data_IF_279653026262
#
_entry.id   IF_279653026262
#
_cell.length_a   1.000
_cell.length_b   1.000
_cell.length_c   1.000
_cell.angle_alpha   90.00
_cell.angle_beta   90.00
_cell.angle_gamma   90.00
#
_symmetry.space_group_name_H-M   'P 1'
#
loop_
_entity.id
_entity.type
_entity.pdbx_description
1 polymer ?
#
# COMPACT_ATOMS: atom_id res chain seq x y z
N UNK A 1 -18.26 16.11 -16.97
CA UNK A 1 -18.10 15.21 -15.56
C UNK A 1 -18.25 16.60 -14.39
N UNK A 2 -19.21 15.34 -13.15
CA UNK A 2 -19.16 16.41 -11.87
C UNK A 2 -17.60 16.27 -10.99
N UNK A 3 -17.25 17.41 -10.87
CA UNK A 3 -15.84 17.43 -9.87
C UNK A 3 -16.13 16.01 -8.66
N UNK A 4 -15.14 14.78 -8.45
CA UNK A 4 -15.40 14.31 -6.97
C UNK A 4 -15.24 15.34 -6.05
N UNK A 5 -15.72 14.97 -4.78
CA UNK A 5 -15.52 15.61 -3.76
C UNK A 5 -15.83 14.88 -2.55
N UNK A 6 -15.19 14.81 -1.59
CA UNK A 6 -14.70 14.30 -0.15
C UNK A 6 -15.54 15.01 1.29
N UNK A 7 -16.53 15.77 0.61
CA UNK A 7 -17.35 16.82 1.40
C UNK A 7 -18.00 15.48 2.75
N UNK A 8 -17.66 15.71 4.02
CA UNK A 8 -17.75 15.43 5.24
C UNK A 8 -16.70 14.06 5.33
N UNK A 9 -15.83 13.53 4.37
CA UNK A 9 -15.55 12.14 4.68
C UNK A 9 -14.27 12.85 5.63
N UNK A 10 -13.71 11.83 6.52
CA UNK A 10 -12.44 11.95 7.31
C UNK A 10 -11.30 10.94 6.86
N UNK A 11 -10.13 11.47 6.53
CA UNK A 11 -8.85 10.76 5.78
C UNK A 11 -7.62 10.98 6.97
N UNK A 12 -7.40 10.09 7.22
CA UNK A 12 -5.77 9.88 7.95
C UNK A 12 -5.17 9.93 7.15
N UNK A 13 -3.90 10.60 7.02
CA UNK A 13 -3.12 10.84 6.28
C UNK A 13 -1.70 10.48 6.89
N UNK A 14 -0.94 9.35 6.90
CA UNK A 14 -0.11 8.92 7.87
C UNK A 14 1.72 9.28 6.68
N UNK A 15 2.46 10.21 8.08
CA UNK A 15 3.55 10.79 7.12
C UNK A 15 3.02 11.85 6.26
N UNK A 16 2.10 12.58 6.75
CA UNK A 16 1.10 13.55 5.98
C UNK A 16 1.94 14.56 6.06
N UNK A 17 2.85 14.96 6.88
CA UNK A 17 3.38 17.21 6.49
C UNK A 17 4.36 16.77 5.65
N UNK A 18 4.73 16.20 4.73
CA UNK A 18 5.55 16.37 3.82
C UNK A 18 5.96 15.04 2.37
N UNK A 19 6.22 15.07 1.26
CA UNK A 19 6.74 14.96 0.26
C UNK A 19 5.20 14.27 -0.30
N UNK A 20 4.79 13.37 -0.80
CA UNK A 20 3.98 12.66 -1.14
C UNK A 20 2.34 12.88 -0.40
N UNK A 21 2.58 12.85 1.40
CA UNK A 21 1.31 12.67 1.39
C UNK A 21 1.13 14.05 2.25
N UNK A 22 2.25 15.11 1.88
CA UNK A 22 1.36 16.51 1.79
C UNK A 22 0.77 16.88 0.57
N UNK A 23 0.88 16.35 -0.83
CA UNK A 23 0.46 16.30 -1.90
C UNK A 23 -0.79 15.70 -1.73
N UNK A 24 -1.20 14.10 -0.92
CA UNK A 24 -2.32 14.10 -1.38
C UNK A 24 -3.58 14.55 -0.16
N UNK A 25 -2.94 15.66 0.71
CA UNK A 25 -3.51 16.12 1.76
C UNK A 25 -3.68 17.83 1.20
N UNK A 26 -2.92 18.29 0.15
CA UNK A 26 -3.20 19.44 -0.25
C UNK A 26 -4.15 18.92 -1.48
N UNK A 27 -4.49 17.69 -2.13
CA UNK A 27 -5.18 18.21 -3.19
C UNK A 27 -6.71 17.44 -2.10
N UNK A 28 -7.16 16.70 -1.55
CA UNK A 28 -7.97 16.37 -0.85
C UNK A 28 -8.44 17.30 0.17
N UNK A 29 -8.00 18.42 0.81
CA UNK A 29 -8.19 19.49 1.44
C UNK A 29 -9.50 20.31 0.59
N UNK A 30 -9.47 20.98 -0.49
CA UNK A 30 -10.06 21.46 -1.41
C UNK A 30 -10.97 21.21 -1.86
N UNK A 31 -11.31 19.64 -1.80
CA UNK A 31 -12.24 19.15 -2.50
C UNK A 31 -13.02 18.37 -1.02
N UNK A 32 -12.92 19.08 0.09
CA UNK A 32 -13.88 18.85 0.97
C UNK A 32 -13.90 17.61 2.16
N UNK A 33 -12.61 17.27 2.08
CA UNK A 33 -11.82 16.20 3.00
C UNK A 33 -11.87 17.00 4.57
N UNK A 34 -11.98 16.21 5.41
CA UNK A 34 -11.47 16.89 6.40
C UNK A 34 -10.05 15.72 7.13
N UNK A 35 -9.31 16.79 7.49
CA UNK A 35 -7.86 15.95 7.20
C UNK A 35 -7.17 15.60 8.94
N UNK A 36 -6.98 14.59 9.03
CA UNK A 36 -6.09 14.11 10.01
C UNK A 36 -4.39 13.77 9.34
N UNK A 37 -3.50 14.90 9.78
CA UNK A 37 -2.25 15.13 9.34
C UNK A 37 -0.87 14.35 10.55
N UNK A 38 -0.87 13.07 10.26
CA UNK A 38 -0.01 12.47 10.78
C UNK A 38 1.48 12.34 10.46
N UNK A 39 2.16 13.19 10.91
CA UNK A 39 3.89 13.00 11.17
C UNK A 39 4.69 13.00 12.40
N UNK A 40 5.31 12.21 12.72
CA UNK A 40 6.11 12.17 14.01
C UNK A 40 7.21 12.88 13.90
N UNK A 41 7.49 13.49 12.54
CA UNK A 41 8.51 14.24 12.53
C UNK A 41 9.84 13.96 12.53
N UNK A 42 10.33 12.60 12.51
CA UNK A 42 11.42 11.97 12.33
C UNK A 42 12.23 12.09 11.06
N UNK A 43 13.70 12.11 10.95
CA UNK A 43 14.39 12.12 9.95
C UNK A 43 14.15 11.08 8.84
N UNK A 44 14.59 11.13 7.94
CA UNK A 44 14.87 10.32 7.06
C UNK A 44 14.58 8.32 7.17
N UNK A 45 16.02 8.42 7.94
CA UNK A 45 16.69 7.30 8.68
C UNK A 45 15.18 7.05 10.00
N UNK A 46 14.52 7.48 10.26
CA UNK A 46 13.14 7.04 11.37
C UNK A 46 13.86 7.84 12.90
N UNK A 47 14.94 8.54 12.97
CA UNK A 47 15.67 8.91 14.39
C UNK A 47 15.07 10.19 14.35
N UNK A 48 14.86 10.77 15.38
CA UNK A 48 14.01 11.76 16.29
C UNK A 48 12.60 11.72 16.47
N UNK A 49 12.20 13.06 16.33
CA UNK A 49 10.56 13.18 17.02
C UNK A 49 10.90 15.07 16.58
N UNK A 50 9.87 15.28 16.22
CA UNK A 50 9.45 16.90 15.72
C UNK A 50 8.19 17.00 15.44
N UNK A 51 7.54 17.35 16.92
CA UNK A 51 5.89 17.45 16.63
C UNK A 51 5.36 18.83 15.96
N UNK A 52 6.37 19.80 15.94
CA UNK A 52 6.26 20.83 14.53
C UNK A 52 5.44 20.84 13.64
N UNK A 53 6.37 19.58 12.75
CA UNK A 53 6.35 19.25 11.63
C UNK A 53 4.67 19.08 11.45
N UNK A 54 3.87 17.90 11.95
CA UNK A 54 2.86 17.87 11.77
C UNK A 54 1.92 19.10 11.94
N UNK A 55 2.33 19.66 12.59
CA UNK A 55 1.45 21.05 13.81
C UNK A 55 1.19 22.27 12.49
N UNK A 56 2.55 22.06 11.81
CA UNK A 56 2.88 22.85 10.91
C UNK A 56 1.65 23.21 9.91
N UNK A 57 1.96 21.73 9.24
CA UNK A 57 0.90 21.25 8.25
C UNK A 57 -0.49 21.55 8.03
N UNK A 58 -0.48 20.96 9.27
CA UNK A 58 -2.09 20.86 9.68
C UNK A 58 -2.41 22.91 9.87
N UNK A 59 -1.91 23.24 10.56
CA UNK A 59 -1.63 25.03 10.39
C UNK A 59 -2.28 25.72 8.84
N UNK A 60 -1.29 25.40 8.04
CA UNK A 60 -1.48 25.61 6.86
C UNK A 60 -2.42 25.70 6.03
N UNK A 61 -3.12 24.03 5.93
CA UNK A 61 -4.01 23.54 5.79
C UNK A 61 -5.58 24.75 6.33
N UNK A 62 -5.78 25.40 7.36
CA UNK A 62 -6.30 25.89 8.04
C UNK A 62 -6.13 27.37 7.96
N UNK A 63 -5.59 27.58 7.74
CA UNK A 63 -5.15 28.96 6.95
C UNK A 63 -5.90 29.46 5.50
N UNK A 64 -5.72 27.84 4.85
CA UNK A 64 -6.62 27.84 3.35
C UNK A 64 -7.74 27.84 3.56
N UNK A 65 -8.43 27.78 4.63
CA UNK A 65 -9.60 27.44 5.48
C UNK A 65 -10.37 26.30 5.30
N UNK A 66 -9.58 25.33 5.16
CA UNK A 66 -9.57 24.19 5.27
C UNK A 66 -9.95 22.68 6.72
N UNK A 67 -10.57 22.29 7.05
CA UNK A 67 -10.62 21.51 8.04
C UNK A 67 -9.31 20.41 8.56
N UNK A 68 -8.27 20.45 9.47
CA UNK A 68 -7.66 19.77 9.50
C UNK A 68 -6.35 19.59 10.63
N UNK A 69 -6.44 18.48 11.44
CA UNK A 69 -5.82 18.18 12.91
C UNK A 69 -4.49 17.46 12.91
N UNK A 70 -3.56 18.16 13.26
CA UNK A 70 -2.06 17.16 13.70
C UNK A 70 -2.56 15.95 14.42
N UNK A 71 -1.68 14.93 14.19
CA UNK A 71 -1.24 13.95 14.95
C UNK A 71 0.32 13.14 15.30
N UNK A 72 1.11 13.47 15.79
CA UNK A 72 2.47 13.16 16.47
C UNK A 72 2.61 11.93 16.66
N UNK A 73 1.82 11.14 16.73
CA UNK A 73 1.74 9.56 17.36
C UNK A 73 2.70 8.71 16.36
N UNK A 74 3.34 7.51 16.99
CA UNK A 74 4.59 7.17 15.96
C UNK A 74 3.61 5.50 15.47
N UNK A 75 3.99 5.72 13.95
CA UNK A 75 3.17 4.31 13.49
C UNK A 75 3.56 2.99 14.07
N UNK A 76 4.93 3.24 14.23
CA UNK A 76 6.49 2.18 14.59
C UNK A 76 5.68 1.33 15.89
N UNK A 77 4.43 1.36 16.85
CA UNK A 77 4.00 1.13 17.48
C UNK A 77 2.33 0.77 17.68
N UNK A 78 1.94 -0.43 18.36
CA UNK A 78 0.33 -0.35 18.52
C UNK A 78 -0.79 0.47 19.17
N UNK A 79 0.38 1.19 20.35
CA UNK A 79 -0.68 2.36 20.65
C UNK A 79 -0.62 3.07 20.00
N UNK A 80 0.51 4.15 19.65
CA UNK A 80 0.48 4.78 18.36
C UNK A 80 -0.19 5.16 17.46
N UNK A 81 -0.19 3.40 16.38
CA UNK A 81 -1.17 3.86 15.43
C UNK A 81 -3.35 3.65 15.89
N UNK A 82 -3.01 2.96 17.08
CA UNK A 82 -4.39 3.86 17.87
C UNK A 82 -4.88 4.91 18.42
N UNK A 83 -3.76 5.88 18.62
CA UNK A 83 -3.69 6.71 18.89
C UNK A 83 -4.01 8.04 17.66
N UNK A 84 -3.39 7.47 16.64
CA UNK A 84 -3.56 8.05 15.47
C UNK A 84 -4.75 7.63 14.64
N UNK A 85 -5.67 6.79 14.84
CA UNK A 85 -7.07 6.48 14.42
C UNK A 85 -8.56 7.39 15.53
N UNK A 86 -7.62 7.36 16.96
CA UNK A 86 -8.29 8.23 18.09
C UNK A 86 -8.13 9.18 17.71
N UNK A 87 -6.89 9.99 17.55
CA UNK A 87 -7.13 10.96 16.74
C UNK A 87 -8.30 11.54 16.07
N UNK A 88 -8.73 11.08 14.84
CA UNK A 88 -9.67 11.42 13.95
C UNK A 88 -11.17 11.08 14.87
N UNK A 89 -11.26 9.99 15.46
CA UNK A 89 -12.49 9.98 16.25
C UNK A 89 -12.90 10.86 17.24
N UNK A 90 -12.26 11.35 17.94
CA UNK A 90 -12.08 12.04 18.77
C UNK A 90 -12.37 13.60 18.30
N UNK A 91 -11.77 14.35 17.52
CA UNK A 91 -11.84 15.28 16.79
C UNK A 91 -13.32 15.17 16.02
N UNK A 92 -13.50 14.46 14.88
CA UNK A 92 -14.27 14.58 13.97
C UNK A 92 -15.17 13.28 13.82
N UNK A 93 -15.55 12.67 15.15
CA UNK A 93 -16.56 11.41 15.25
C UNK A 93 -16.12 10.05 14.47
N UNK A 94 -15.51 9.85 13.13
CA UNK A 94 -15.26 9.16 12.56
C UNK A 94 -13.91 8.58 11.54
N UNK A 95 -13.73 7.68 10.99
CA UNK A 95 -12.64 7.75 10.23
C UNK A 95 -13.32 7.03 8.75
N UNK A 96 -13.00 7.86 7.50
CA UNK A 96 -13.53 7.05 6.14
C UNK A 96 -12.63 6.46 5.16
N UNK A 97 -11.58 7.04 5.62
CA UNK A 97 -10.18 7.11 4.36
C UNK A 97 -8.76 6.99 5.50
N UNK A 98 -8.23 5.87 5.30
CA UNK A 98 -6.61 5.80 6.02
C UNK A 98 -5.54 5.77 4.46
N UNK A 99 -4.93 7.11 4.57
CA UNK A 99 -3.66 6.59 3.55
C UNK A 99 -2.29 6.16 4.46
N UNK A 100 -2.22 5.20 4.45
CA UNK A 100 -0.58 4.53 4.93
C UNK A 100 0.42 5.29 3.84
N UNK A 101 1.06 6.19 4.43
CA UNK A 101 2.85 6.45 3.95
C UNK A 101 3.70 6.83 4.51
N UNK A 102 3.43 6.69 5.71
CA UNK A 102 4.75 6.86 6.51
C UNK A 102 5.74 5.95 6.27
N UNK A 103 6.86 6.13 6.52
CA UNK A 103 8.06 5.98 5.68
C UNK A 103 9.63 6.28 5.93
N UNK A 104 10.72 5.45 6.25
CA UNK A 104 11.56 5.74 6.52
C UNK A 104 12.31 4.86 5.56
N UNK A 105 14.28 5.09 5.65
CA UNK A 105 15.01 4.39 4.34
C UNK A 105 16.20 4.25 5.55
N UNK A 106 16.80 3.16 5.36
CA UNK A 106 18.28 2.50 5.89
C UNK A 106 18.92 1.96 4.92
N UNK A 107 19.65 2.19 4.24
CA UNK A 107 20.46 1.41 3.25
C UNK A 107 21.71 0.51 3.39
N UNK A 108 21.83 -0.65 3.50
CA UNK A 108 23.01 -1.40 3.20
C UNK A 108 22.66 -3.09 2.30
N UNK A 109 23.98 -3.27 2.17
CA UNK A 109 23.71 -4.51 1.23
C UNK A 109 23.40 -5.95 2.41
N UNK A 110 22.77 -6.30 1.79
CA UNK A 110 22.22 -7.87 2.71
C UNK A 110 23.24 -8.35 3.51
N UNK A 111 24.09 -8.57 3.17
CA UNK A 111 25.25 -8.74 3.77
C UNK A 111 25.88 -7.98 5.28
N UNK A 112 25.83 -6.70 5.38
CA UNK A 112 25.70 -5.94 5.98
C UNK A 112 24.70 -5.14 6.52
N UNK A 113 23.61 -5.27 6.41
CA UNK A 113 22.19 -5.23 6.73
C UNK A 113 22.46 -5.58 8.28
N UNK A 114 21.97 -4.36 9.26
CA UNK A 114 21.82 -4.57 10.84
C UNK A 114 20.85 -5.33 10.96
N UNK A 115 20.57 -6.34 12.38
CA UNK A 115 19.08 -6.53 12.55
C UNK A 115 18.44 -5.15 13.16
N UNK A 116 19.26 -4.15 13.46
CA UNK A 116 18.34 -3.06 14.30
C UNK A 116 17.67 -1.88 12.95
N UNK A 117 18.48 -2.12 11.94
CA UNK A 117 17.96 -1.26 11.11
C UNK A 117 17.16 -2.12 9.98
N UNK A 118 17.07 -3.44 10.14
CA UNK A 118 15.98 -4.28 9.78
C UNK A 118 15.10 -4.02 9.89
N UNK A 119 14.53 -4.25 11.00
CA UNK A 119 13.84 -3.89 12.24
C UNK A 119 13.35 -2.23 12.06
N UNK A 120 13.75 -1.42 12.17
CA UNK A 120 13.27 -0.22 12.39
C UNK A 120 12.67 -0.12 10.87
N UNK A 121 13.10 -0.41 9.73
CA UNK A 121 12.15 -0.39 8.44
C UNK A 121 11.08 -1.01 8.72
N UNK A 122 10.93 -2.31 9.19
CA UNK A 122 9.53 -3.16 8.89
C UNK A 122 8.62 -2.51 10.10
N UNK A 123 8.86 -1.68 11.46
CA UNK A 123 8.46 -1.19 12.35
C UNK A 123 7.82 -0.02 11.44
N UNK A 124 8.17 0.50 10.57
CA UNK A 124 7.63 1.84 10.38
C UNK A 124 6.28 1.49 9.24
N UNK A 125 6.92 0.60 8.13
CA UNK A 125 6.52 0.31 6.95
C UNK A 125 5.78 -0.82 7.25
N UNK A 126 5.61 -2.23 7.49
CA UNK A 126 4.74 -3.34 7.40
C UNK A 126 4.44 -2.88 8.49
N UNK A 127 4.88 -3.41 10.00
CA UNK A 127 3.80 -3.43 11.26
C UNK A 127 3.21 -2.04 11.66
N UNK A 128 3.85 -0.87 10.99
CA UNK A 128 3.18 0.58 11.22
C UNK A 128 1.80 0.21 10.58
N UNK A 129 1.72 0.02 9.04
CA UNK A 129 0.52 -0.63 8.51
C UNK A 129 -0.37 -1.02 9.23
N UNK A 130 -0.03 -2.16 9.81
CA UNK A 130 -0.76 -3.09 10.15
C UNK A 130 -1.44 -2.44 11.75
N UNK A 131 -0.48 -1.36 12.33
CA UNK A 131 -0.99 -1.39 14.17
C UNK A 131 -1.79 0.32 13.52
N UNK A 132 -1.82 0.94 12.47
CA UNK A 132 -3.19 1.75 12.00
C UNK A 132 -4.05 0.86 11.39
N UNK A 133 -3.88 0.31 10.15
CA UNK A 133 -5.10 -0.19 9.79
C UNK A 133 -5.80 -0.81 10.60
N UNK A 134 -5.57 -1.67 11.50
CA UNK A 134 -6.86 -2.89 12.16
C UNK A 134 -7.41 -1.67 13.10
N UNK A 135 -6.92 -0.91 14.08
CA UNK A 135 -8.07 0.27 14.60
C UNK A 135 -9.04 0.36 13.36
N UNK A 136 -8.35 1.56 12.48
CA UNK A 136 -8.73 1.97 11.41
C UNK A 136 -10.66 0.97 10.49
N UNK A 137 -9.89 -0.09 10.75
CA UNK A 137 -10.75 -1.05 9.60
C UNK A 137 -12.14 -1.52 10.53
N UNK A 138 -11.89 -1.80 11.91
CA UNK A 138 -12.95 -1.98 12.84
C UNK A 138 -14.06 -0.85 12.60
N UNK A 139 -13.72 0.28 12.94
CA UNK A 139 -14.56 1.23 12.84
C UNK A 139 -14.97 1.53 11.41
N UNK A 140 -14.57 1.06 10.00
CA UNK A 140 -14.96 1.19 8.94
C UNK A 140 -15.77 0.06 8.59
N UNK A 141 -15.75 -1.03 9.44
CA UNK A 141 -16.40 -2.07 9.23
C UNK A 141 -18.04 -1.85 9.96
N UNK A 142 -17.94 -1.32 11.24
CA UNK A 142 -19.03 -0.33 12.00
C UNK A 142 -19.48 0.27 11.33
N UNK A 143 -19.22 1.08 10.47
CA UNK A 143 -19.30 2.08 9.94
C UNK A 143 -19.85 1.96 8.63
N UNK A 144 -19.62 0.84 8.01
CA UNK A 144 -20.54 0.17 6.70
C UNK A 144 -19.75 0.88 5.39
N UNK A 145 -18.60 1.83 5.57
CA UNK A 145 -17.61 2.11 4.40
C UNK A 145 -16.67 2.40 5.10
N UNK A 146 -15.30 2.17 4.10
CA UNK A 146 -13.75 2.62 4.03
C UNK A 146 -13.27 2.61 3.24
N UNK A 147 -11.94 3.48 2.82
CA UNK A 147 -11.19 3.02 1.72
C UNK A 147 -9.58 3.49 2.31
N UNK A 148 -8.91 2.75 2.23
CA UNK A 148 -7.98 2.12 2.66
C UNK A 148 -6.29 2.01 1.57
N UNK A 149 -5.67 2.84 1.30
CA UNK A 149 -4.67 2.87 0.47
C UNK A 149 -3.25 2.97 1.34
N UNK A 150 -2.84 2.10 0.81
CA UNK A 150 -1.56 1.80 1.18
C UNK A 150 -0.12 2.47 0.10
N UNK A 151 0.71 2.81 1.04
CA UNK A 151 1.96 3.35 -0.07
C UNK A 151 2.93 2.14 -0.24
N UNK A 152 2.84 0.96 -1.25
CA UNK A 152 3.69 0.30 -1.56
C UNK A 152 4.95 0.95 -2.24
N UNK A 153 5.40 0.22 -3.15
CA UNK A 153 6.22 0.19 -4.10
C UNK A 153 6.89 -0.59 -5.03
N UNK A 154 7.67 -0.16 -6.36
CA UNK A 154 8.05 -1.35 -7.35
C UNK A 154 9.20 -2.00 -6.82
N UNK A 155 10.14 -1.26 -5.82
CA UNK A 155 11.05 -2.31 -5.28
C UNK A 155 10.38 -3.60 -4.49
N UNK A 156 8.79 -3.30 -3.71
CA UNK A 156 8.34 -4.41 -3.43
C UNK A 156 7.93 -5.59 -4.50
N UNK A 157 8.21 -5.40 -5.46
CA UNK A 157 7.87 -6.26 -6.49
C UNK A 157 9.05 -6.74 -7.35
N UNK A 158 10.10 -5.77 -7.81
CA UNK A 158 11.57 -6.20 -8.17
C UNK A 158 12.76 -6.13 -7.71
N UNK A 159 12.35 -5.22 -6.43
CA UNK A 159 14.00 -5.39 -5.69
C UNK A 159 14.75 -4.08 -6.04
N UNK A 160 15.60 -3.84 -5.44
CA UNK A 160 17.77 -3.68 -6.13
C UNK A 160 18.64 -3.81 -4.65
N UNK A 161 19.64 -3.35 -5.46
CA UNK A 161 20.37 -3.72 -4.12
C UNK A 161 20.55 -2.58 -3.10
N UNK A 162 20.95 -3.21 -1.95
CA UNK A 162 20.68 -2.23 -0.86
C UNK A 162 19.86 -2.06 -0.46
N UNK A 163 18.41 -2.56 -0.59
CA UNK A 163 17.23 -2.01 0.48
C UNK A 163 16.43 -3.48 0.44
N UNK A 164 17.13 -4.29 1.26
CA UNK A 164 16.22 -5.86 1.47
C UNK A 164 15.46 -5.78 2.78
N UNK A 165 15.55 -4.86 3.43
CA UNK A 165 14.34 -4.28 4.82
C UNK A 165 13.06 -3.36 4.22
N UNK A 166 13.28 -2.51 3.24
CA UNK A 166 12.18 -1.49 2.60
C UNK A 166 11.89 -2.75 1.62
N UNK A 167 12.44 -3.81 1.05
CA UNK A 167 11.96 -4.68 -0.10
C UNK A 167 10.57 -5.53 0.00
N UNK A 168 11.01 -5.99 1.00
CA UNK A 168 10.45 -6.82 2.44
C UNK A 168 9.27 -6.62 3.45
N UNK A 169 9.60 -4.91 3.46
CA UNK A 169 8.05 -4.54 4.29
C UNK A 169 7.29 -4.15 2.84
N UNK A 170 7.79 -3.61 1.70
CA UNK A 170 6.79 -3.35 0.91
C UNK A 170 5.67 -4.36 0.34
N UNK A 171 7.02 -5.37 0.06
CA UNK A 171 6.04 -6.73 -0.60
C UNK A 171 5.22 -7.76 0.69
N UNK A 172 5.16 -7.30 1.99
CA UNK A 172 4.73 -7.73 3.27
C UNK A 172 3.06 -7.14 3.00
N UNK A 173 2.72 -5.36 2.46
CA UNK A 173 2.17 -5.30 1.81
C UNK A 173 0.98 -5.63 0.99
N UNK A 174 1.32 -6.03 0.44
CA UNK A 174 0.37 -7.44 -0.56
C UNK A 174 -0.68 -8.11 0.32
N UNK A 175 -0.02 -9.06 0.87
CA UNK A 175 -0.91 -9.72 1.76
C UNK A 175 -1.62 -8.88 2.64
N UNK A 176 -1.24 -7.74 3.22
CA UNK A 176 -2.07 -6.88 3.98
C UNK A 176 -3.44 -6.05 3.45
N UNK A 177 -3.04 -5.71 2.38
CA UNK A 177 -3.87 -5.18 1.57
C UNK A 177 -4.92 -6.45 0.54
N UNK A 178 -4.66 -7.68 0.31
CA UNK A 178 -5.42 -8.36 -0.11
C UNK A 178 -6.36 -8.60 1.37
N UNK A 179 -6.28 -9.23 2.15
CA UNK A 179 -7.01 -9.30 3.57
C UNK A 179 -7.78 -8.16 3.94
N UNK A 180 -7.25 -6.83 3.73
CA UNK A 180 -8.52 -5.96 4.22
C UNK A 180 -9.42 -5.94 3.00
N UNK A 181 -9.10 -6.33 1.64
CA UNK A 181 -9.88 -6.27 0.81
C UNK A 181 -10.79 -7.40 0.49
N UNK A 182 -10.56 -8.50 0.96
CA UNK A 182 -11.14 -9.60 1.14
C UNK A 182 -12.30 -9.49 2.47
N UNK A 183 -12.04 -9.11 3.52
CA UNK A 183 -12.60 -9.01 4.75
C UNK A 183 -13.66 -7.97 4.64
N UNK A 184 -13.26 -6.70 4.29
CA UNK A 184 -13.94 -5.32 4.20
C UNK A 184 -15.23 -5.42 2.72
N UNK A 185 -15.01 -6.78 2.04
CA UNK A 185 -15.88 -6.70 0.87
C UNK A 185 -17.27 -6.19 1.08
N UNK A 186 -17.94 -7.67 2.04
CA UNK A 186 -19.33 -7.34 2.60
C UNK A 186 -19.72 -5.87 3.43
N UNK A 187 -18.37 -5.51 4.20
CA UNK A 187 -18.92 -4.01 5.05
C UNK A 187 -18.35 -2.80 4.01
N UNK A 188 -18.86 -2.93 2.77
CA UNK A 188 -18.15 -1.52 2.37
C UNK A 188 -16.64 -1.08 2.11
N UNK A 189 -15.96 -1.82 2.61
CA UNK A 189 -14.72 -1.74 2.81
C UNK A 189 -13.45 -1.93 1.47
N UNK A 190 -13.03 -1.38 1.04
CA UNK A 190 -11.82 -1.53 -0.40
C UNK A 190 -10.49 -1.06 0.59
N UNK A 191 -9.57 -2.03 -0.41
CA UNK A 191 -7.95 -1.71 0.16
C UNK A 191 -7.17 -1.53 -1.37
N UNK A 192 -6.81 -0.72 -1.74
CA UNK A 192 -5.41 -0.36 -2.98
C UNK A 192 -3.80 -0.29 -2.68
N UNK A 193 -3.45 -0.53 -3.19
CA UNK A 193 -1.83 -0.42 -3.18
C UNK A 193 -1.74 0.63 -4.15
N UNK A 194 -0.99 1.82 -4.07
CA UNK A 194 -0.27 2.88 -4.79
C UNK A 194 1.28 2.52 -4.73
N UNK A 195 2.00 2.27 -6.17
CA UNK A 195 3.27 1.83 -5.86
C UNK A 195 3.93 3.35 -6.75
N UNK A 196 4.41 4.49 -6.38
CA UNK A 196 4.34 5.57 -6.56
C UNK A 196 6.07 5.78 -7.17
N UNK A 197 6.14 6.74 -7.52
CA UNK A 197 7.49 6.94 -8.55
C UNK A 197 7.37 8.55 -8.46
N UNK A 198 7.72 9.53 -7.25
CA UNK A 198 7.99 10.84 -7.55
C UNK A 198 8.61 10.98 -6.84
N UNK A 199 9.39 12.15 -7.22
CA UNK A 199 11.10 12.86 -6.30
C UNK A 199 10.91 13.65 -5.32
N UNK A 200 11.17 12.74 -3.71
CA UNK A 200 10.61 13.12 -3.38
C UNK A 200 11.59 13.52 -2.04
N UNK A 201 11.62 13.93 -0.76
CA UNK A 201 13.18 13.75 0.13
C UNK A 201 13.75 12.56 0.38
N UNK A 202 12.97 11.78 -0.15
CA UNK A 202 13.49 9.89 -0.10
C UNK A 202 14.33 9.83 -1.57
N UNK A 203 14.69 10.90 -2.43
CA UNK A 203 15.14 10.80 -3.39
C UNK A 203 16.56 12.13 -3.16
N UNK A 204 17.02 12.63 -2.03
CA UNK A 204 17.77 13.47 -1.63
C UNK A 204 19.16 12.97 -1.57
N UNK A 205 20.28 14.09 -2.46
CA UNK A 205 21.44 13.25 -2.81
C UNK A 205 21.19 11.99 -4.08
N UNK A 206 20.42 12.11 -4.65
CA UNK A 206 20.36 11.03 -6.23
C UNK A 206 20.28 12.54 -7.23
N UNK A 207 20.93 12.14 -8.31
CA UNK A 207 20.67 13.35 -9.50
C UNK A 207 19.90 12.72 -10.32
N UNK A 208 18.65 13.38 -10.10
CA UNK A 208 17.25 13.28 -10.99
C UNK A 208 17.30 14.55 -11.99
N UNK A 209 18.16 14.74 -12.82
CA UNK A 209 18.91 15.74 -13.68
C UNK A 209 18.15 14.96 -14.82
N UNK A 210 18.24 13.65 -14.93
CA UNK A 210 18.07 13.18 -16.19
C UNK A 210 16.68 12.19 -16.51
N UNK A 211 16.17 12.74 -15.67
CA UNK A 211 14.83 11.99 -14.99
C UNK A 211 13.35 13.55 -15.72
N UNK A 212 12.47 12.65 -16.23
CA UNK A 212 11.18 13.43 -16.58
C UNK A 212 10.62 14.07 -15.18
N UNK A 213 9.89 14.85 -15.60
CA UNK A 213 9.24 15.25 -14.28
C UNK A 213 8.58 14.29 -13.40
N UNK A 214 8.72 14.18 -12.15
CA UNK A 214 8.05 13.45 -11.32
C UNK A 214 7.89 13.96 -9.61
N UNK A 215 6.85 14.76 -9.90
CA UNK A 215 6.20 15.32 -9.01
C UNK A 215 5.55 14.35 -7.81
N UNK A 216 4.85 15.06 -6.81
CA UNK A 216 4.39 13.76 -5.78
C UNK A 216 2.74 14.46 -6.45
N UNK A 217 2.26 15.56 -7.25
CA UNK A 217 1.51 15.52 -7.81
C UNK A 217 0.72 15.10 -8.80
N UNK A 218 1.09 14.49 -9.70
CA UNK A 218 1.36 13.37 -10.40
C UNK A 218 0.80 11.97 -10.07
N UNK A 219 1.08 11.63 -8.29
CA UNK A 219 0.55 10.17 -7.87
C UNK A 219 -0.30 11.08 -7.16
N UNK A 220 -0.41 11.87 -6.64
CA UNK A 220 -2.05 12.31 -5.78
C UNK A 220 -2.91 12.17 -6.34
N UNK A 221 -3.63 12.07 -7.50
CA UNK A 221 -4.66 11.87 -8.35
C UNK A 221 -5.24 10.39 -8.28
N UNK A 222 -4.31 9.96 -9.00
CA UNK A 222 -4.21 8.14 -7.95
C UNK A 222 -4.89 7.72 -6.95
N UNK A 223 -4.27 8.07 -5.71
CA UNK A 223 -4.62 8.13 -4.45
C UNK A 223 -5.54 8.74 -4.25
N UNK A 224 -6.14 9.89 -4.59
CA UNK A 224 -7.62 10.67 -4.62
C UNK A 224 -8.69 9.55 -5.05
N UNK A 225 -8.46 9.10 -6.31
CA UNK A 225 -9.32 8.11 -7.07
C UNK A 225 -9.46 7.09 -5.84
N UNK A 226 -8.13 6.60 -5.69
CA UNK A 226 -8.43 4.94 -4.80
C UNK A 226 -9.30 5.30 -3.36
N UNK A 227 -8.93 6.55 -3.12
CA UNK A 227 -10.01 6.80 -1.71
C UNK A 227 -11.12 7.22 -1.67
N UNK A 228 -11.55 7.50 -3.26
CA UNK A 228 -13.07 8.51 -2.75
C UNK A 228 -14.23 7.09 -3.27
N UNK A 229 -15.32 7.39 -2.71
CA UNK A 229 -16.76 6.47 -2.91
C UNK A 229 -16.67 5.65 -4.24
N UNK A 230 -16.94 6.23 -5.05
CA UNK A 230 -16.94 6.15 -6.64
C UNK A 230 -15.57 5.14 -6.88
N UNK A 231 -14.60 4.58 -5.84
CA UNK A 231 -13.75 4.03 -6.50
C UNK A 231 -14.33 2.31 -6.43
N UNK A 232 -14.45 1.71 -7.72
CA UNK A 232 -15.24 0.88 -7.97
C UNK A 232 -13.94 -0.93 -7.47
N UNK A 233 -12.65 -0.59 -7.91
CA UNK A 233 -11.89 -1.86 -7.28
C UNK A 233 -11.17 -1.86 -6.20
N UNK A 234 -11.10 -2.99 -5.58
CA UNK A 234 -10.33 -3.37 -4.54
C UNK A 234 -8.86 -5.02 -4.22
N UNK A 235 -8.57 -4.57 -3.46
CA UNK A 235 -7.17 -5.48 -3.80
C UNK A 235 -6.54 -5.48 -4.45
N UNK A 236 -5.78 -4.01 -5.46
CA UNK A 236 -5.40 -4.12 -6.67
C UNK A 236 -4.09 -3.34 -6.39
N UNK A 237 -2.66 -2.93 -7.06
CA UNK A 237 -1.61 -2.29 -7.25
C UNK A 237 -2.06 -1.57 -8.42
N UNK A 238 -1.91 -0.23 -7.87
CA UNK A 238 -1.29 0.60 -9.25
C UNK A 238 0.08 1.41 -9.10
N UNK A 239 0.49 1.62 -10.44
CA UNK A 239 1.57 2.09 -10.49
C UNK A 239 1.32 3.62 -11.10
N UNK A 240 2.36 4.45 -10.13
CA UNK A 240 1.81 6.30 -10.83
C UNK A 240 3.40 6.78 -10.79
N UNK A 241 3.69 6.77 -11.86
CA UNK A 241 5.27 7.28 -11.86
C UNK A 241 5.30 7.84 -13.55
N UNK A 242 5.95 9.39 -13.33
CA UNK A 242 5.86 10.28 -14.73
C UNK A 242 4.92 10.17 -15.44
N UNK A 243 3.73 10.86 -14.75
CA UNK A 243 2.36 10.82 -15.48
C UNK A 243 1.77 9.17 -16.10
N UNK A 244 2.57 8.15 -15.83
CA UNK A 244 2.00 6.91 -16.26
C UNK A 244 1.51 5.88 -14.89
N UNK A 245 0.26 5.93 -15.62
CA UNK A 245 -0.54 5.09 -14.65
C UNK A 245 -0.77 3.46 -14.78
N UNK A 246 -0.41 2.54 -14.35
CA UNK A 246 -0.95 1.10 -14.53
C UNK A 246 -1.05 0.11 -14.01
N UNK A 247 -2.17 -1.10 -13.78
CA UNK A 247 -2.23 -1.75 -12.58
C UNK A 247 -1.05 -2.21 -12.92
N UNK A 248 -0.86 -3.03 -11.64
CA UNK A 248 0.61 -4.03 -11.31
C UNK A 248 -0.47 -5.25 -11.15
N UNK A 249 0.03 -6.52 -11.12
CA UNK A 249 -0.86 -8.00 -10.61
C UNK A 249 0.37 -9.31 -10.98
N UNK A 250 -0.01 -10.22 -10.28
CA UNK A 250 0.48 -11.48 -10.34
C UNK A 250 0.19 -11.73 -10.86
N UNK A 251 1.01 -12.62 -11.62
CA UNK A 251 0.44 -13.75 -12.81
C UNK A 251 1.32 -14.95 -12.03
N UNK A 252 0.79 -16.47 -12.81
CA UNK A 252 1.78 -17.37 -12.56
C UNK A 252 1.34 -18.29 -13.86
N UNK A 253 2.34 -19.12 -14.21
CA UNK A 253 2.32 -19.97 -15.35
C UNK A 253 1.38 -21.42 -15.34
N UNK A 254 0.47 -22.01 -16.24
CA UNK A 254 0.08 -22.64 -16.05
C UNK A 254 0.56 -24.10 -15.53
N UNK A 255 2.22 -24.31 -16.17
CA UNK A 255 2.77 -25.68 -15.48
C UNK A 255 2.11 -26.35 -15.96
N UNK A 256 2.74 -27.71 -15.47
CA UNK A 256 2.87 -29.17 -16.14
C UNK A 256 2.41 -30.12 -14.74
N UNK A 257 1.80 -30.82 -15.01
CA UNK A 257 1.13 -31.83 -14.10
C UNK A 257 1.74 -32.99 -13.87
N UNK A 258 2.05 -33.78 -13.18
CA UNK A 258 2.35 -35.02 -13.45
C UNK A 258 1.88 -35.81 -12.07
N UNK A 259 1.40 -37.11 -11.51
CA UNK A 259 1.16 -37.99 -10.67
C UNK A 259 2.25 -37.95 -9.40
N UNK A 260 3.18 -37.82 -9.83
CA UNK A 260 4.38 -37.47 -8.98
C UNK A 260 5.53 -37.21 -9.68
N UNK A 261 6.68 -36.61 -9.10
CA UNK A 261 7.92 -35.64 -9.35
C UNK A 261 9.37 -36.41 -8.64
N UNK A 262 9.94 -36.23 -9.63
CA UNK A 262 11.48 -36.99 -9.15
C UNK A 262 12.34 -35.40 -9.53
N UNK A 263 13.10 -35.19 -8.82
CA UNK A 263 14.52 -33.98 -9.27
C UNK A 263 14.90 -34.05 -10.65
N UNK A 264 14.84 -34.53 -11.54
CA UNK A 264 15.30 -34.47 -13.37
C UNK A 264 13.32 -34.84 -13.72
N UNK A 265 12.81 -35.34 -13.74
CA UNK A 265 11.82 -34.72 -14.00
C UNK A 265 11.76 -33.38 -13.53
N UNK A 266 11.49 -32.92 -12.86
CA UNK A 266 11.84 -31.13 -12.52
C UNK A 266 12.52 -30.48 -13.51
N UNK A 267 14.12 -30.84 -13.45
CA UNK A 267 15.00 -30.38 -14.68
C UNK A 267 14.36 -30.30 -15.80
N UNK A 268 13.99 -31.75 -16.71
CA UNK A 268 13.74 -31.92 -17.65
C UNK A 268 12.23 -31.03 -18.29
N UNK A 269 11.59 -30.94 -17.39
CA UNK A 269 10.42 -30.34 -17.84
C UNK A 269 10.61 -28.57 -17.35
N UNK A 270 11.67 -28.24 -16.72
CA UNK A 270 12.06 -26.58 -16.23
C UNK A 270 11.37 -25.87 -17.68
N UNK A 271 11.63 -26.09 -18.54
CA UNK A 271 11.43 -25.29 -19.69
C UNK A 271 9.59 -24.51 -19.91
N UNK A 272 8.89 -25.97 -19.69
CA UNK A 272 7.78 -26.05 -20.12
C UNK A 272 6.60 -25.46 -18.49
N UNK A 273 7.55 -25.81 -17.54
CA UNK A 273 6.57 -24.90 -16.43
C UNK A 273 6.87 -23.57 -16.59
N UNK A 274 7.65 -23.14 -16.92
CA UNK A 274 8.06 -21.94 -17.03
C UNK A 274 7.84 -21.10 -18.33
N UNK A 275 6.71 -21.43 -19.36
CA UNK A 275 6.54 -20.92 -20.62
C UNK A 275 4.92 -20.12 -19.83
N UNK A 276 5.77 -19.58 -20.24
CA UNK A 276 4.60 -17.88 -20.50
C UNK A 276 3.32 -17.81 -21.35
N UNK A 277 3.21 -18.89 -22.20
CA UNK A 277 2.32 -18.97 -23.56
C UNK A 277 0.99 -19.07 -22.87
N UNK A 278 0.87 -19.72 -21.62
CA UNK A 278 -0.32 -20.31 -20.81
C UNK A 278 -0.30 -19.27 -19.40
N UNK A 279 -0.52 -17.88 -19.14
CA UNK A 279 -0.85 -17.79 -17.94
C UNK A 279 -1.85 -17.77 -16.91
N UNK A 280 -2.02 -17.94 -15.68
CA UNK A 280 -3.04 -17.29 -14.79
C UNK A 280 -3.15 -16.54 -13.78
N UNK A 281 -3.96 -15.61 -13.80
CA UNK A 281 -4.07 -14.59 -12.73
C UNK A 281 -5.16 -14.55 -12.66
N UNK A 282 -5.21 -14.93 -10.43
CA UNK A 282 -6.54 -14.74 -9.40
C UNK A 282 -6.51 -13.20 -9.19
N UNK A 283 -7.46 -12.98 -9.08
CA UNK A 283 -8.06 -11.76 -8.06
C UNK A 283 -8.66 -11.67 -6.51
N UNK A 284 -7.84 -11.47 -5.39
CA UNK A 284 -7.77 -11.73 -4.22
C UNK A 284 -9.74 -11.78 -3.83
N UNK A 285 -10.22 -10.65 -4.32
CA UNK A 285 -11.38 -10.01 -3.60
C UNK A 285 -12.80 -11.40 -4.42
N UNK A 286 -12.16 -11.58 -5.44
CA UNK A 286 -13.00 -12.43 -6.58
C UNK A 286 -12.69 -14.37 -6.42
N UNK A 287 -12.67 -14.85 -5.03
CA UNK A 287 -12.52 -15.94 -5.10
C UNK A 287 -10.96 -16.53 -5.61
N UNK A 288 -10.03 -15.86 -5.37
CA UNK A 288 -8.39 -16.13 -6.39
C UNK A 288 -8.05 -17.27 -5.86
N UNK A 289 -7.84 -17.71 -4.47
CA UNK A 289 -7.35 -18.52 -3.63
C UNK A 289 -8.31 -19.94 -3.82
N UNK A 290 -9.83 -20.15 -4.28
CA UNK A 290 -10.12 -21.06 -4.41
C UNK A 290 -10.23 -21.29 -5.82
N UNK A 291 -10.34 -20.61 -6.32
CA UNK A 291 -9.94 -21.05 -7.94
C UNK A 291 -8.98 -20.98 -8.40
N UNK A 292 -7.84 -20.73 -7.62
CA UNK A 292 -6.60 -21.67 -7.97
C UNK A 292 -6.28 -22.81 -7.54
N UNK A 293 -7.02 -23.23 -6.59
CA UNK A 293 -6.98 -24.97 -5.84
C UNK A 293 -7.80 -25.34 -6.90
N UNK A 294 -9.07 -24.89 -7.42
CA UNK A 294 -9.98 -25.41 -8.31
C UNK A 294 -9.03 -25.89 -9.44
N UNK A 295 -8.48 -24.84 -10.29
CA UNK A 295 -8.06 -24.91 -11.41
C UNK A 295 -6.43 -26.12 -11.16
N UNK A 296 -5.61 -26.22 -10.46
CA UNK A 296 -4.73 -27.06 -10.02
C UNK A 296 -5.26 -28.39 -10.06
N UNK A 297 -6.63 -29.00 -8.97
CA UNK A 297 -7.20 -29.93 -8.68
C UNK A 297 -7.74 -30.80 -10.59
N UNK A 298 -8.53 -29.81 -11.37
CA UNK A 298 -8.80 -29.81 -12.53
C UNK A 298 -7.99 -30.46 -13.13
N UNK A 299 -6.48 -29.86 -13.17
CA UNK A 299 -5.49 -30.41 -13.97
C UNK A 299 -5.04 -32.13 -13.69
N UNK A 300 -5.33 -32.35 -12.25
CA UNK A 300 -4.72 -33.79 -11.62
C UNK A 300 -6.44 -34.70 -12.11
N UNK A 301 -7.49 -34.05 -12.10
CA UNK A 301 -8.25 -35.11 -12.14
C UNK A 301 -8.55 -35.33 -14.23
N UNK A 302 -7.96 -34.28 -14.83
CA UNK A 302 -7.97 -34.69 -16.11
C UNK A 302 -6.71 -35.37 -16.66
N UNK A 303 -5.75 -35.70 -15.76
CA UNK A 303 -4.37 -36.20 -16.17
C UNK A 303 -5.25 -37.82 -15.62
N UNK A 304 -5.81 -38.09 -14.46
CA UNK A 304 -6.33 -39.40 -14.16
C UNK A 304 -7.61 -40.30 -15.42
N UNK A 305 -7.88 -39.15 -15.57
CA UNK A 305 -9.14 -39.39 -16.70
C UNK A 305 -8.26 -40.09 -18.23
N UNK A 306 -7.25 -39.67 -18.35
CA UNK A 306 -6.58 -39.90 -19.93
C UNK A 306 -5.76 -41.36 -19.05
N UNK A 307 -5.17 -41.32 -18.51
CA UNK A 307 -4.49 -43.02 -17.62
C UNK A 307 -5.81 -44.32 -18.02
N UNK A 308 -7.09 -43.86 -17.73
CA UNK A 308 -8.17 -45.17 -17.37
C UNK A 308 -9.02 -44.95 -18.47
N UNK A 309 -8.48 -44.39 -19.80
CA UNK A 309 -8.92 -44.51 -21.59
C UNK A 309 -7.84 -44.75 -22.22
#
# INVERSE_FOLDING_TARGET
>A
MSQMRFDDRVVVITGGARGLGRAYAELLAPLGARLVINDNGSALTGTGQDASVAEEAARELRSGGYEAVASTDTVATPEGGKAIVECALDTFGRIDVLIHNAGNNRFAMLAETSYEDFRAVLDVHLLGAFHVVRPAFERMVGGGYGRVVLTGSIAGLYSMPSVVNYAVSKSGMIGLNNIVAIEGKDFGVKSNIILPGAVTRMAEGLDTSQYPPMGADLVAPVVGYLSHESCSVSGEMYVSMAGRVARAFVTETQGVFRPSWSIDQVAADLHAIRSEEKCWTFHPVENGFEEHMARSFAMAASAEARTQG
#
